data_IF_450600723269
#
_entry.id   IF_450600723269
#
_cell.length_a   1.000
_cell.length_b   1.000
_cell.length_c   1.000
_cell.angle_alpha   90.00
_cell.angle_beta   90.00
_cell.angle_gamma   90.00
#
_symmetry.space_group_name_H-M   'P 1'
#
loop_
_entity.id
_entity.type
_entity.pdbx_description
1 polymer ?
#
# COMPACT_ATOMS: atom_id res chain seq x y z
N UNK A 1 6.65 6.54 -0.33
CA UNK A 1 7.15 5.19 0.88
C UNK A 1 6.50 6.35 2.15
N UNK A 2 6.72 6.78 2.95
CA UNK A 2 6.58 7.22 4.19
C UNK A 2 4.71 7.43 4.36
N UNK A 3 4.30 7.96 3.30
CA UNK A 3 2.70 8.51 2.78
C UNK A 3 2.21 6.79 2.96
N UNK A 4 2.14 6.03 2.64
CA UNK A 4 1.65 4.52 2.58
C UNK A 4 1.93 4.02 4.15
N UNK A 5 2.91 3.93 4.54
CA UNK A 5 3.05 3.69 6.39
C UNK A 5 2.07 4.44 7.23
N UNK A 6 1.90 5.90 6.81
CA UNK A 6 1.09 6.50 7.16
C UNK A 6 -0.24 6.43 7.59
N UNK A 7 -0.62 6.68 6.21
CA UNK A 7 -2.29 6.13 6.19
C UNK A 7 -2.70 4.77 6.44
N UNK A 8 -2.07 3.72 6.13
CA UNK A 8 -2.14 2.54 6.06
C UNK A 8 -1.95 1.80 7.12
N UNK A 9 -1.02 2.16 7.68
CA UNK A 9 0.02 1.57 9.22
C UNK A 9 0.75 0.36 8.82
N UNK A 10 0.78 0.39 7.32
CA UNK A 10 1.55 -0.61 7.45
C UNK A 10 2.58 -0.53 7.46
N UNK A 11 3.57 -2.14 7.59
CA UNK A 11 4.54 -2.10 8.13
C UNK A 11 5.88 -1.53 7.03
N UNK A 12 6.97 -1.25 7.28
CA UNK A 12 8.01 -0.83 6.23
C UNK A 12 8.25 -1.27 5.12
N UNK A 13 8.67 -2.87 5.38
CA UNK A 13 8.90 -4.20 4.29
C UNK A 13 7.61 -4.53 3.87
N UNK A 14 6.09 -4.07 4.07
CA UNK A 14 5.44 -4.21 2.78
C UNK A 14 5.20 -2.71 2.36
N UNK A 15 5.20 -2.10 2.47
CA UNK A 15 5.21 -0.86 1.80
C UNK A 15 6.42 -0.82 0.71
N UNK A 16 7.35 -1.25 0.98
CA UNK A 16 8.99 -1.50 -0.04
C UNK A 16 8.53 -2.81 -0.80
N UNK A 17 7.77 -3.34 -0.61
CA UNK A 17 7.41 -4.80 -1.22
C UNK A 17 6.04 -4.80 -2.37
N UNK A 18 5.47 -3.10 -1.97
CA UNK A 18 4.33 -2.70 -2.84
C UNK A 18 4.68 -3.03 -4.77
N UNK A 19 4.01 -3.40 -4.98
CA UNK A 19 3.96 -3.30 -7.11
C UNK A 19 2.61 -2.33 -7.24
N UNK A 20 2.62 -1.30 -8.41
CA UNK A 20 1.78 -0.47 -8.80
C UNK A 20 0.66 -1.23 -9.14
N UNK A 21 0.85 -2.74 -9.32
CA UNK A 21 -0.32 -3.58 -9.84
C UNK A 21 -1.19 -4.04 -8.62
N UNK A 22 -0.75 -3.55 -7.39
CA UNK A 22 -1.51 -4.23 -6.33
C UNK A 22 -2.42 -2.83 -5.54
N UNK A 23 -2.25 -1.22 -6.78
CA UNK A 23 -2.56 -0.39 -6.24
C UNK A 23 -4.22 -0.32 -7.73
N UNK A 24 -5.31 -0.46 -7.06
CA UNK A 24 -6.26 -0.87 -8.12
C UNK A 24 -7.53 -0.16 -7.52
N UNK A 25 -7.90 0.19 -8.05
CA UNK A 25 -9.47 1.15 -8.22
C UNK A 25 -9.74 1.61 -6.45
N UNK A 26 -8.91 2.35 -6.10
CA UNK A 26 -8.53 2.96 -4.89
C UNK A 26 -8.49 1.69 -3.46
N UNK A 27 -7.71 1.02 -4.12
CA UNK A 27 -7.60 -0.11 -2.78
C UNK A 27 -5.96 -0.20 -2.83
N UNK A 28 -5.34 -0.54 -1.64
CA UNK A 28 -3.87 -0.87 -1.60
C UNK A 28 -3.90 -2.70 -1.05
N UNK A 29 -3.69 -3.29 -2.16
CA UNK A 29 -3.80 -4.53 -1.48
C UNK A 29 -1.88 -5.34 -1.31
N UNK A 30 -2.24 -5.21 0.21
CA UNK A 30 -1.17 -6.28 0.90
C UNK A 30 -0.64 -7.64 0.68
N UNK A 31 -0.34 -7.88 0.07
CA UNK A 31 -0.06 -9.18 -0.57
C UNK A 31 0.33 -10.43 0.78
N UNK A 32 0.47 -11.38 1.08
CA UNK A 32 0.76 -12.88 1.82
C UNK A 32 2.24 -12.95 1.66
N UNK A 33 2.41 -12.69 0.37
CA UNK A 33 3.67 -13.30 -0.88
C UNK A 33 4.98 -12.79 -0.05
N UNK A 34 4.49 -11.20 0.17
CA UNK A 34 5.50 -10.29 0.40
C UNK A 34 5.52 -9.75 1.60
N UNK A 35 4.83 -10.46 2.88
CA UNK A 35 4.79 -10.04 4.80
C UNK A 35 5.55 -11.73 4.95
N UNK A 36 6.61 -11.12 6.31
CA UNK A 36 6.79 -11.71 7.06
C UNK A 36 5.84 -13.18 7.76
N UNK A 37 6.50 -14.03 7.67
CA UNK A 37 4.90 -15.56 8.24
C UNK A 37 4.11 -15.36 7.27
N UNK A 38 4.00 -14.70 5.86
CA UNK A 38 2.79 -15.16 5.06
C UNK A 38 1.42 -15.83 5.50
N UNK A 39 0.90 -14.93 6.83
CA UNK A 39 -0.23 -15.29 7.18
C UNK A 39 -1.39 -14.72 6.52
N UNK A 40 -2.03 -13.48 5.86
CA UNK A 40 -3.18 -13.20 5.43
C UNK A 40 -2.54 -12.08 4.15
N UNK A 41 -3.47 -12.01 3.28
CA UNK A 41 -3.74 -10.34 2.21
C UNK A 41 -4.46 -10.07 3.18
N UNK A 42 -4.48 -8.61 3.07
CA UNK A 42 -5.09 -7.79 3.54
C UNK A 42 -5.29 -6.77 2.54
N UNK A 43 -6.53 -6.04 2.27
CA UNK A 43 -7.22 -4.58 1.55
C UNK A 43 -7.19 -3.76 2.24
N UNK A 44 -7.01 -2.06 2.14
CA UNK A 44 -7.05 -0.83 2.42
C UNK A 44 -7.26 -0.20 1.45
N UNK A 45 -8.33 0.80 1.87
CA UNK A 45 -9.20 1.81 0.91
C UNK A 45 -8.09 2.78 1.15
N UNK A 46 -7.80 3.03 -0.27
CA UNK A 46 -7.06 4.45 -0.29
C UNK A 46 -7.56 5.84 0.12
N UNK A 47 -7.65 6.38 1.09
CA UNK A 47 -8.02 7.47 1.88
C UNK A 47 -7.77 9.00 0.72
N UNK A 48 -8.36 9.50 0.45
CA UNK A 48 -8.16 11.00 -0.33
C UNK A 48 -6.76 11.84 -0.08
N UNK A 49 -6.55 11.89 0.95
CA UNK A 49 -4.87 12.49 1.15
C UNK A 49 -4.12 11.22 0.40
N UNK A 50 -3.88 9.85 1.09
CA UNK A 50 -2.64 9.28 0.18
C UNK A 50 -3.18 9.01 -1.22
N UNK A 51 -4.04 8.95 -1.78
CA UNK A 51 -4.37 9.36 -3.01
C UNK A 51 -3.61 10.12 -3.91
N UNK A 52 -4.04 11.94 -3.55
CA UNK A 52 -2.93 13.20 -4.03
C UNK A 52 -2.08 13.25 -3.94
N UNK A 53 -1.43 12.32 -2.41
CA UNK A 53 0.24 11.87 -2.79
C UNK A 53 0.87 10.61 -3.80
N UNK A 54 -0.06 9.75 -3.95
CA UNK A 54 0.05 8.75 -5.00
C UNK A 54 0.08 9.49 -6.29
N UNK A 55 -0.87 10.41 -6.82
CA UNK A 55 -0.98 10.97 -8.18
C UNK A 55 0.09 12.49 -8.16
N UNK A 56 0.81 12.85 -6.80
CA UNK A 56 2.14 13.47 -7.45
C UNK A 56 3.17 12.49 -7.61
N UNK A 57 3.63 11.62 -7.26
CA UNK A 57 4.57 10.79 -7.56
C UNK A 57 4.58 9.90 -8.60
N UNK A 58 3.43 9.61 -9.10
CA UNK A 58 3.36 9.63 -10.98
C UNK A 58 3.94 10.52 -11.87
N UNK A 59 4.26 11.80 -11.45
CA UNK A 59 4.34 12.52 -12.52
C UNK A 59 5.81 12.93 -12.59
#
# INVERSE_FOLDING_TARGET
>A
MFGICLFTGCRVSEALALQTTDLKSGTITFRKSTTKGKLKTRVVDIQAGLAELLADYQR
#
